data_IF_276583600017
#
_entry.id   IF_276583600017
#
_cell.length_a   1.000
_cell.length_b   1.000
_cell.length_c   1.000
_cell.angle_alpha   90.00
_cell.angle_beta   90.00
_cell.angle_gamma   90.00
#
_symmetry.space_group_name_H-M   'P 1'
#
loop_
_entity.id
_entity.type
_entity.pdbx_description
1 polymer ?
#
# COMPACT_ATOMS: atom_id res chain seq x y z
N UNK A 1 33.96 -0.71 22.06
CA UNK A 1 33.70 -0.10 20.66
C UNK A 1 31.99 -0.54 20.54
N UNK A 2 31.31 0.75 20.59
CA UNK A 2 29.89 1.08 20.79
C UNK A 2 29.34 0.63 18.84
N UNK A 3 28.60 -0.15 19.06
CA UNK A 3 28.30 -0.53 17.54
C UNK A 3 26.81 0.89 17.32
N UNK A 4 27.22 1.47 16.46
CA UNK A 4 26.36 2.67 16.47
C UNK A 4 25.44 2.38 14.91
N UNK A 5 24.29 1.65 15.28
CA UNK A 5 23.58 1.09 13.80
C UNK A 5 22.69 2.53 13.85
N UNK A 6 23.13 2.83 12.22
CA UNK A 6 22.77 4.22 11.90
C UNK A 6 21.25 3.20 11.39
N UNK A 7 20.45 4.03 11.61
CA UNK A 7 18.90 3.52 10.70
C UNK A 7 19.22 4.16 9.49
N UNK A 8 18.31 2.98 8.55
CA UNK A 8 18.51 2.80 7.60
C UNK A 8 17.59 3.70 7.32
N UNK A 9 17.78 4.86 6.29
CA UNK A 9 17.28 5.98 5.33
C UNK A 9 15.74 5.04 4.51
N UNK A 10 14.87 5.05 4.89
CA UNK A 10 13.68 4.63 3.70
C UNK A 10 13.45 5.66 2.60
N UNK A 11 13.52 4.90 1.64
CA UNK A 11 12.74 5.93 0.33
C UNK A 11 11.49 5.57 0.56
N UNK A 12 10.90 7.03 0.93
CA UNK A 12 9.66 7.53 1.09
C UNK A 12 8.48 7.66 -0.24
N UNK A 13 9.07 7.25 -1.81
CA UNK A 13 8.53 7.16 -2.67
C UNK A 13 8.04 5.57 -2.95
N UNK A 14 6.85 5.06 -3.12
CA UNK A 14 5.98 4.28 -2.66
C UNK A 14 6.32 3.47 -4.85
N UNK A 15 6.97 1.97 -4.48
CA UNK A 15 6.82 1.82 -5.79
C UNK A 15 5.36 1.41 -6.87
N UNK A 16 4.55 1.50 -5.80
CA UNK A 16 3.12 1.22 -6.70
C UNK A 16 2.37 1.48 -5.42
N UNK A 17 1.18 1.89 -5.82
CA UNK A 17 0.08 1.90 -5.21
C UNK A 17 -1.42 0.73 -5.37
N UNK A 18 -1.92 0.29 -4.60
CA UNK A 18 -3.23 -0.17 -4.78
C UNK A 18 -4.47 0.72 -4.15
N UNK A 19 -5.78 0.57 -4.77
CA UNK A 19 -6.99 1.28 -4.12
C UNK A 19 -7.97 -0.18 -3.94
N UNK A 20 -7.98 0.11 -2.49
CA UNK A 20 -8.90 -1.00 -1.39
C UNK A 20 -9.96 -0.49 -1.36
N UNK A 21 -10.81 -1.13 -2.44
CA UNK A 21 -12.69 -1.06 -2.21
C UNK A 21 -12.96 -1.54 -1.17
N UNK A 22 -14.27 -1.29 -0.35
CA UNK A 22 -14.53 -1.73 0.87
C UNK A 22 -15.12 -3.57 0.47
N UNK A 23 -14.63 -4.57 1.36
CA UNK A 23 -14.28 -5.70 1.27
C UNK A 23 -13.59 -6.52 0.19
N UNK A 24 -12.30 -5.73 0.02
CA UNK A 24 -11.96 -5.87 -0.74
C UNK A 24 -10.44 -6.86 -0.12
N UNK A 25 -9.72 -7.61 -0.90
CA UNK A 25 -8.60 -8.32 0.09
C UNK A 25 -6.85 -8.50 -0.45
N UNK A 26 -6.22 -8.07 0.21
CA UNK A 26 -4.94 -7.65 -0.01
C UNK A 26 -3.73 -8.91 0.39
N UNK A 27 -3.39 -9.78 -0.43
CA UNK A 27 -2.54 -10.70 -0.14
C UNK A 27 -1.14 -10.52 -0.28
N UNK A 28 -0.26 -10.05 0.51
CA UNK A 28 1.24 -10.25 0.35
C UNK A 28 2.00 -11.23 0.18
N UNK A 29 2.59 -11.38 -0.30
CA UNK A 29 3.42 -12.93 -0.18
C UNK A 29 4.49 -12.41 -0.75
N UNK A 30 5.83 -13.22 -0.54
CA UNK A 30 7.69 -13.59 -0.89
C UNK A 30 8.15 -12.16 -0.48
N UNK A 31 8.31 -11.37 -1.64
CA UNK A 31 9.07 -10.07 -1.28
C UNK A 31 8.22 -9.04 -1.38
N UNK A 32 7.07 -8.56 -1.56
CA UNK A 32 6.43 -8.23 -1.06
C UNK A 32 5.82 -8.26 0.65
N UNK A 33 5.78 -9.49 1.37
CA UNK A 33 5.90 -9.17 2.38
C UNK A 33 7.07 -9.26 3.18
N UNK A 34 8.09 -9.76 2.39
CA UNK A 34 9.78 -9.14 3.24
C UNK A 34 10.58 -8.29 3.05
N UNK A 35 10.56 -7.60 2.01
CA UNK A 35 11.65 -6.91 1.34
C UNK A 35 10.75 -5.72 1.32
N UNK A 36 9.71 -5.15 1.31
CA UNK A 36 8.96 -3.96 0.60
C UNK A 36 7.82 -3.69 1.83
N UNK A 37 8.19 -2.24 2.28
CA UNK A 37 7.14 -1.39 3.35
C UNK A 37 5.48 -1.32 2.52
N UNK A 38 4.74 -1.35 3.12
CA UNK A 38 3.18 -0.74 2.61
C UNK A 38 3.11 -0.23 4.12
N UNK A 39 1.92 0.86 3.53
CA UNK A 39 1.74 2.08 4.14
C UNK A 39 0.33 2.93 3.82
N UNK A 40 -0.39 3.39 4.72
CA UNK A 40 -1.42 4.17 4.31
C UNK A 40 -1.05 5.58 4.61
N UNK A 41 -1.07 6.31 3.67
CA UNK A 41 -0.84 7.49 4.24
C UNK A 41 -2.00 8.65 5.22
N UNK A 42 -1.05 9.19 5.92
CA UNK A 42 -2.20 9.74 6.72
C UNK A 42 -3.15 11.21 5.93
N UNK A 43 -4.12 11.19 4.86
CA UNK A 43 -4.21 11.96 4.38
C UNK A 43 -6.15 12.27 4.24
N UNK A 44 -6.87 12.97 4.19
CA UNK A 44 -8.46 12.98 4.58
C UNK A 44 -8.85 12.59 2.85
N UNK A 45 -8.26 12.59 2.03
CA UNK A 45 -8.79 12.40 0.72
C UNK A 45 -7.71 11.97 -0.40
N UNK A 46 -8.15 10.83 -1.22
CA UNK A 46 -7.24 10.04 -2.04
C UNK A 46 -7.40 11.00 -3.66
N UNK A 47 -6.76 11.64 -4.25
CA UNK A 47 -6.37 12.48 -5.10
C UNK A 47 -6.11 12.33 -6.20
N UNK A 48 -6.84 11.46 -7.46
CA UNK A 48 -6.62 10.63 -8.39
C UNK A 48 -6.51 11.45 -9.97
N UNK A 49 -5.29 11.46 -10.53
CA UNK A 49 -5.02 11.83 -11.70
C UNK A 49 -5.07 10.83 -12.68
N UNK A 50 -6.08 11.35 -13.77
CA UNK A 50 -6.04 10.21 -15.14
C UNK A 50 -5.28 9.77 -15.77
N UNK A 51 -4.67 8.46 -16.15
CA UNK A 51 -3.88 8.42 -17.29
C UNK A 51 -3.86 9.34 -18.08
N UNK A 52 -2.47 10.27 -18.14
CA UNK A 52 -1.78 10.79 -19.55
C UNK A 52 -1.35 10.32 -20.80
N UNK A 53 -2.64 9.99 -22.07
CA UNK A 53 -2.08 9.31 -23.11
C UNK A 53 -3.54 8.72 -24.06
N UNK A 54 -3.00 8.35 -25.32
CA UNK A 54 -4.06 7.63 -25.70
C UNK A 54 -3.89 5.82 -25.58
N UNK A 55 -5.10 5.35 -24.87
CA UNK A 55 -5.06 3.90 -24.67
C UNK A 55 -4.54 4.13 -23.46
N UNK A 56 -5.32 3.14 -22.35
CA UNK A 56 -4.93 2.14 -21.43
C UNK A 56 -4.04 2.28 -20.51
N UNK A 57 -3.51 3.70 -20.13
CA UNK A 57 -2.57 4.00 -19.00
C UNK A 57 -3.42 3.92 -17.54
N UNK A 58 -2.11 3.48 -16.96
CA UNK A 58 -2.96 2.99 -15.34
C UNK A 58 -3.21 4.71 -15.07
N UNK A 59 -4.35 4.83 -14.00
CA UNK A 59 -4.57 6.18 -13.19
C UNK A 59 -3.41 6.01 -12.31
N UNK A 60 -2.96 7.38 -11.95
CA UNK A 60 -2.21 7.53 -10.40
C UNK A 60 -3.05 8.42 -9.36
N UNK A 61 -2.46 8.05 -8.35
CA UNK A 61 -2.63 9.21 -7.03
C UNK A 61 -1.65 9.84 -6.71
N UNK A 62 -1.79 11.17 -6.29
CA UNK A 62 -0.85 12.10 -5.78
C UNK A 62 -0.57 11.45 -4.42
N UNK A 63 0.92 11.68 -4.50
CA UNK A 63 1.83 11.02 -3.05
C UNK A 63 2.47 12.56 -2.49
N UNK A 64 2.36 13.18 -1.82
CA UNK A 64 2.76 14.70 -1.52
C UNK A 64 2.98 15.26 -2.87
N UNK A 65 4.18 15.63 -3.27
CA UNK A 65 4.52 16.30 -4.57
C UNK A 65 4.54 15.52 -5.44
N UNK A 66 4.79 13.93 -5.24
CA UNK A 66 5.11 13.36 -6.51
C UNK A 66 3.45 12.20 -6.53
N UNK A 67 3.54 11.64 -7.82
CA UNK A 67 2.35 10.37 -8.38
C UNK A 67 2.69 9.16 -8.47
N UNK A 68 2.10 8.40 -7.95
CA UNK A 68 2.27 6.55 -8.17
C UNK A 68 1.48 6.12 -9.02
N UNK A 69 1.78 5.24 -9.72
CA UNK A 69 0.92 4.21 -10.46
C UNK A 69 -0.55 3.42 -9.38
N UNK A 70 -1.94 3.30 -10.06
CA UNK A 70 -2.59 2.48 -9.05
C UNK A 70 -2.60 1.36 -9.98
N UNK A 71 -1.94 -0.05 -9.34
CA UNK A 71 -1.85 -0.68 -9.92
C UNK A 71 -3.32 -2.33 -10.20
N UNK A 72 -3.77 -1.97 -9.21
CA UNK A 72 -5.00 -2.91 -9.50
C UNK A 72 -6.37 -1.87 -10.05
N UNK A 73 -6.42 -0.87 -10.75
CA UNK A 73 -7.17 -0.06 -11.29
C UNK A 73 -8.06 -1.03 -12.00
N UNK A 74 -7.69 -1.98 -12.52
CA UNK A 74 -8.57 -2.67 -13.83
C UNK A 74 -9.20 -4.12 -12.87
N UNK A 75 -9.23 -3.95 -11.83
CA UNK A 75 -9.49 -5.05 -10.76
C UNK A 75 -10.83 -4.61 -9.98
N UNK A 76 -10.72 -3.06 -10.15
CA UNK A 76 -11.77 -2.25 -8.93
C UNK A 76 -13.10 -2.28 -10.37
N UNK A 77 -14.32 -2.68 -9.24
CA UNK A 77 -15.33 -2.98 -9.31
C UNK A 77 -16.98 -2.06 -9.33
N UNK A 78 -16.49 -1.74 -7.94
CA UNK A 78 -17.45 -0.52 -7.78
C UNK A 78 -17.66 0.67 -8.40
N UNK A 79 -18.78 1.04 -9.28
CA UNK A 79 -18.98 2.19 -9.76
C UNK A 79 -18.47 3.48 -10.07
N UNK A 80 -18.61 3.49 -8.26
CA UNK A 80 -18.21 5.20 -8.04
C UNK A 80 -16.32 5.68 -7.68
N UNK A 81 -16.03 3.85 -7.59
CA UNK A 81 -14.98 4.02 -7.83
C UNK A 81 -13.59 4.02 -9.19
N UNK A 82 -14.28 3.32 -9.99
CA UNK A 82 -13.94 3.11 -11.39
C UNK A 82 -14.17 4.42 -12.05
N UNK A 83 -15.55 5.21 -11.86
CA UNK A 83 -15.40 6.33 -12.38
C UNK A 83 -14.39 7.24 -12.48
N UNK A 84 -13.79 7.61 -11.20
CA UNK A 84 -12.79 8.57 -10.35
C UNK A 84 -11.30 8.16 -10.54
N UNK A 85 -11.72 6.47 -11.11
CA UNK A 85 -9.95 6.08 -11.84
C UNK A 85 -9.92 6.66 -13.05
N UNK A 86 -11.44 6.60 -13.80
CA UNK A 86 -11.29 6.66 -15.33
C UNK A 86 -10.74 8.36 -15.22
N UNK A 87 -12.00 8.86 -14.96
CA UNK A 87 -11.73 10.34 -14.75
C UNK A 87 -11.13 11.62 -14.40
N UNK A 88 -10.27 10.83 -13.17
CA UNK A 88 -10.02 11.78 -12.46
C UNK A 88 -10.97 12.53 -11.35
N UNK A 89 -10.24 12.87 -10.05
CA UNK A 89 -10.88 13.14 -9.44
C UNK A 89 -10.40 13.01 -7.77
N UNK A 90 -11.00 13.09 -6.96
CA UNK A 90 -11.10 13.03 -5.42
C UNK A 90 -11.50 12.12 -4.69
N UNK A 91 -11.33 11.10 -3.86
CA UNK A 91 -12.11 10.18 -3.41
C UNK A 91 -12.07 10.31 -1.64
N UNK A 92 -13.61 11.09 -0.95
CA UNK A 92 -13.03 11.35 0.64
C UNK A 92 -12.66 10.17 1.37
N UNK A 93 -12.28 10.33 1.97
CA UNK A 93 -12.00 8.92 3.50
C UNK A 93 -12.89 9.08 4.10
N UNK A 94 -13.36 7.82 4.64
CA UNK A 94 -14.45 8.08 5.79
C UNK A 94 -13.48 6.42 6.74
N UNK A 95 -14.00 6.65 7.83
CA UNK A 95 -14.08 5.29 9.07
C UNK A 95 -13.55 4.17 7.90
N UNK A 96 -12.55 3.43 7.54
CA UNK A 96 -12.20 2.11 7.46
C UNK A 96 -11.96 0.88 8.13
N UNK A 97 -12.56 -0.28 8.63
CA UNK A 97 -11.93 -1.13 8.98
C UNK A 97 -11.11 -2.12 7.91
N UNK A 98 -9.93 -2.74 9.07
CA UNK A 98 -9.47 -3.68 8.36
C UNK A 98 -8.96 -4.96 9.43
N UNK A 99 -8.91 -6.24 8.52
CA UNK A 99 -8.55 -7.09 9.25
C UNK A 99 -7.40 -7.75 8.94
N UNK A 100 -6.02 -7.81 9.92
CA UNK A 100 -5.04 -8.33 9.10
C UNK A 100 -4.82 -9.72 9.63
N UNK A 101 -4.56 -10.65 8.58
CA UNK A 101 -4.23 -12.52 9.35
C UNK A 101 -3.07 -12.58 8.59
N UNK A 102 -2.33 -12.89 9.77
CA UNK A 102 -0.38 -13.66 9.46
C UNK A 102 -1.00 -15.26 9.90
N UNK A 103 0.12 -15.78 9.76
CA UNK A 103 0.51 -16.89 10.44
C UNK A 103 1.75 -16.54 10.93
N UNK A 104 1.91 -17.26 12.22
CA UNK A 104 2.98 -16.63 13.26
C UNK A 104 4.03 -18.36 13.56
N UNK A 105 4.95 -18.40 13.08
CA UNK A 105 5.88 -19.65 13.46
C UNK A 105 5.94 -19.81 15.04
N UNK A 106 5.41 -20.45 14.97
CA UNK A 106 5.97 -21.53 16.89
C UNK A 106 7.12 -21.07 17.24
N UNK A 107 7.50 -20.15 17.97
CA UNK A 107 9.17 -20.14 18.56
C UNK A 107 9.11 -21.06 19.84
N UNK A 108 10.23 -22.36 20.04
CA UNK A 108 10.61 -22.90 20.63
C UNK A 108 11.49 -21.95 21.57
N UNK A 109 11.26 -21.26 22.95
CA UNK A 109 11.78 -21.06 23.70
C UNK A 109 13.18 -21.61 24.24
N UNK A 110 14.33 -22.05 23.81
CA UNK A 110 15.04 -23.22 24.75
C UNK A 110 15.55 -22.07 25.68
N UNK A 111 14.89 -22.52 27.14
CA UNK A 111 15.26 -22.22 28.66
C UNK A 111 15.67 -23.34 28.81
N UNK A 112 17.62 -23.65 28.62
CA UNK A 112 18.23 -24.35 28.61
C UNK A 112 19.43 -23.97 29.92
N UNK A 113 19.66 -24.18 30.69
CA UNK A 113 20.69 -23.68 31.88
C UNK A 113 22.08 -23.69 31.39
N UNK A 114 22.92 -22.50 31.78
CA UNK A 114 24.45 -23.24 31.72
C UNK A 114 24.49 -23.28 33.83
N UNK A 115 25.20 -24.82 33.43
CA UNK A 115 25.88 -24.79 34.86
C UNK A 115 27.20 -24.88 34.55
#
# INVERSE_FOLDING_TARGET
>A
MGNQSHGRAVDPLPVLSVLLEPRSVVITTGEFYLSYLHGINEVSEDVIIQGEGEGNQAPRIKVSETSVGIDNWKLVDGCTYKDVLQSGGSLQRETRYSLTCRDVVRVFRATGAFH
#
